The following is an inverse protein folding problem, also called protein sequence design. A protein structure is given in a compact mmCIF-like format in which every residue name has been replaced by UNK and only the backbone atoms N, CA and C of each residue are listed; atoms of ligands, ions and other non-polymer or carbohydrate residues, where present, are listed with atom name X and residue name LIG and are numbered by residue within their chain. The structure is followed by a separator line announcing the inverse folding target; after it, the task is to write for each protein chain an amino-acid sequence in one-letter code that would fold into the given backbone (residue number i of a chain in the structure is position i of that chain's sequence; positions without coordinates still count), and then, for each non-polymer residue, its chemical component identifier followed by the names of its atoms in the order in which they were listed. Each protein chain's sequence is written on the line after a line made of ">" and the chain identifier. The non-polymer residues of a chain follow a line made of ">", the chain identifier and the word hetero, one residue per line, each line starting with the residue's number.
data_IF_556479733926
#
_entry.id   IF_556479733926
#
_cell.length_a   1.000
_cell.length_b   1.000
_cell.length_c   1.000
_cell.angle_alpha   90.00
_cell.angle_beta   90.00
_cell.angle_gamma   90.00
#
_symmetry.space_group_name_H-M   'P 1'
#
loop_
_entity.id
_entity.type
_entity.pdbx_description
1 polymer ?
#
# COMPACT_ATOMS: atom_id res chain seq x y z
N UNK A 1 21.62 3.44 50.55
CA UNK A 1 22.19 4.59 49.70
C UNK A 1 23.27 4.25 48.98
N UNK A 2 23.65 4.59 47.56
CA UNK A 2 24.18 4.80 46.87
C UNK A 2 24.64 5.42 46.04
N UNK A 3 25.33 6.69 46.10
CA UNK A 3 25.80 8.05 45.43
C UNK A 3 25.51 7.28 43.88
N UNK A 4 24.18 8.18 43.47
CA UNK A 4 24.48 8.40 42.02
C UNK A 4 25.41 9.39 41.58
N UNK A 5 26.54 9.33 40.98
CA UNK A 5 27.81 9.67 40.33
C UNK A 5 27.01 10.66 39.42
N UNK A 6 26.86 11.76 39.60
CA UNK A 6 26.48 12.80 38.50
C UNK A 6 27.63 12.60 37.23
N UNK A 7 27.08 12.21 36.24
CA UNK A 7 28.43 12.04 34.90
C UNK A 7 27.41 13.44 34.38
N UNK A 8 28.08 14.35 33.73
CA UNK A 8 28.12 15.61 33.07
C UNK A 8 27.11 15.75 32.55
N UNK A 9 26.52 17.23 32.42
CA UNK A 9 25.77 17.39 31.06
C UNK A 9 26.48 17.54 29.78
N UNK A 10 26.32 16.60 28.65
CA UNK A 10 26.77 16.77 27.73
C UNK A 10 26.78 17.90 26.78
N UNK A 11 25.65 19.21 27.33
CA UNK A 11 25.30 19.82 26.50
C UNK A 11 26.12 21.28 25.84
N UNK A 12 27.72 21.02 26.18
CA UNK A 12 28.82 22.07 25.73
C UNK A 12 29.53 21.47 24.87
N UNK A 13 29.37 20.00 24.06
CA UNK A 13 29.89 19.92 22.84
C UNK A 13 29.55 21.03 21.85
N UNK A 14 30.02 21.88 21.45
CA UNK A 14 29.99 23.17 19.92
C UNK A 14 29.71 22.37 18.50
N UNK A 15 28.22 22.31 18.65
CA UNK A 15 27.59 21.16 17.21
C UNK A 15 28.16 22.05 15.83
N UNK A 16 28.37 21.43 15.16
CA UNK A 16 28.61 21.97 13.93
C UNK A 16 27.65 22.70 13.33
N UNK A 17 27.47 23.66 12.87
CA UNK A 17 26.74 25.27 12.92
C UNK A 17 25.01 24.40 11.71
N UNK A 18 25.46 23.17 11.07
CA UNK A 18 24.16 22.56 10.20
C UNK A 18 23.35 21.92 11.01
N UNK A 19 23.83 21.30 12.51
CA UNK A 19 23.14 20.14 12.91
C UNK A 19 22.30 20.90 13.75
N UNK A 20 21.31 20.72 14.65
CA UNK A 20 20.40 21.09 15.34
C UNK A 20 19.85 19.83 16.59
N UNK A 21 20.21 19.95 17.87
CA UNK A 21 19.57 18.54 19.11
C UNK A 21 18.14 18.15 18.34
N UNK A 22 17.71 17.01 18.44
CA UNK A 22 16.38 16.37 18.36
C UNK A 22 16.11 17.10 19.76
N UNK A 23 16.69 17.39 20.42
CA UNK A 23 15.77 17.49 22.14
C UNK A 23 15.91 18.87 21.79
N UNK A 24 16.06 19.89 21.30
CA UNK A 24 15.95 20.96 20.99
C UNK A 24 14.92 21.08 20.25
N UNK A 25 15.08 20.88 18.98
CA UNK A 25 13.96 20.84 17.91
C UNK A 25 12.22 20.25 18.75
N UNK A 26 12.52 19.11 19.37
CA UNK A 26 11.12 18.46 19.99
C UNK A 26 10.82 19.62 20.71
N UNK A 27 11.58 20.37 21.83
CA UNK A 27 10.93 21.49 22.50
C UNK A 27 10.32 22.72 21.51
N UNK A 28 11.27 22.87 20.93
CA UNK A 28 10.58 24.45 19.96
C UNK A 28 9.32 24.03 18.82
N UNK A 29 8.89 22.57 19.07
CA UNK A 29 7.62 22.30 18.56
C UNK A 29 6.50 22.99 18.88
N UNK A 30 6.49 24.09 20.68
CA UNK A 30 5.69 24.04 21.48
C UNK A 30 4.56 23.19 21.75
N UNK A 31 4.72 22.13 21.41
CA UNK A 31 3.97 21.11 21.88
C UNK A 31 3.42 20.62 23.23
N UNK A 32 2.60 20.12 23.79
CA UNK A 32 2.24 20.19 25.47
C UNK A 32 1.48 18.35 25.42
N UNK A 33 2.21 17.50 24.98
CA UNK A 33 1.34 16.09 25.02
C UNK A 33 1.40 15.42 26.43
N UNK A 34 0.97 14.78 27.07
CA UNK A 34 0.48 14.15 27.95
C UNK A 34 1.66 13.24 27.83
N UNK A 35 2.66 13.31 29.47
CA UNK A 35 3.82 12.59 29.17
C UNK A 35 3.72 11.43 29.82
N UNK A 36 4.62 9.74 29.83
CA UNK A 36 4.20 8.74 30.49
C UNK A 36 5.95 8.10 30.99
N UNK A 37 5.96 7.83 32.19
CA UNK A 37 7.43 7.29 32.11
C UNK A 37 7.16 6.03 30.88
N UNK A 38 8.04 5.78 30.69
CA UNK A 38 8.67 4.27 29.49
C UNK A 38 9.43 3.76 30.22
N UNK A 39 9.23 2.55 30.03
CA UNK A 39 9.94 0.99 30.34
C UNK A 39 11.20 0.84 28.97
N UNK A 40 12.08 0.89 29.60
CA UNK A 40 13.14 0.78 28.22
C UNK A 40 12.98 -0.89 28.50
N UNK A 41 12.76 -1.71 28.66
CA UNK A 41 12.63 -3.28 29.20
C UNK A 41 11.82 -3.54 27.95
N UNK A 42 10.54 -2.71 27.78
CA UNK A 42 9.54 -2.96 26.62
C UNK A 42 10.38 -2.76 25.10
N UNK A 43 11.42 -2.36 24.87
CA UNK A 43 11.85 -2.45 23.89
C UNK A 43 12.10 -4.14 23.35
N UNK A 44 11.47 -4.40 21.72
CA UNK A 44 11.89 -5.50 21.38
C UNK A 44 12.89 -5.55 21.05
N UNK A 45 13.68 -6.29 21.50
CA UNK A 45 15.51 -6.94 20.81
C UNK A 45 14.93 -7.38 19.58
N UNK A 46 16.25 -6.80 18.76
CA UNK A 46 17.05 -7.69 17.46
C UNK A 46 17.15 -8.76 17.69
N UNK A 47 16.72 -9.56 16.56
CA UNK A 47 17.60 -10.77 16.74
C UNK A 47 17.68 -11.55 15.38
N UNK A 48 18.70 -12.02 14.89
CA UNK A 48 18.97 -12.11 13.61
C UNK A 48 18.17 -13.80 13.34
N UNK A 49 17.63 -13.72 12.34
CA UNK A 49 16.86 -15.09 11.78
C UNK A 49 17.35 -15.25 10.32
N UNK A 50 17.48 -16.57 9.70
CA UNK A 50 17.68 -16.36 8.46
C UNK A 50 16.29 -16.84 7.53
N UNK A 51 16.58 -16.17 6.49
CA UNK A 51 15.29 -15.66 5.73
C UNK A 51 14.20 -17.29 5.30
N UNK A 52 14.92 -18.36 5.66
CA UNK A 52 14.27 -19.71 5.07
C UNK A 52 13.39 -20.26 6.44
N UNK A 53 13.48 -19.44 8.20
CA UNK A 53 12.85 -19.90 8.58
C UNK A 53 11.71 -18.77 8.90
N UNK A 54 12.04 -17.98 8.15
CA UNK A 54 10.62 -16.99 7.81
C UNK A 54 9.44 -17.19 7.08
N UNK A 55 8.28 -17.22 7.80
CA UNK A 55 7.31 -17.82 7.28
C UNK A 55 6.15 -16.12 6.45
N UNK A 56 5.48 -16.24 5.39
CA UNK A 56 4.61 -15.17 5.47
C UNK A 56 3.02 -15.98 5.52
N UNK A 57 1.50 -15.55 6.08
CA UNK A 57 0.44 -15.47 5.93
C UNK A 57 0.12 -15.36 4.04
N UNK A 58 -0.65 -16.97 3.73
CA UNK A 58 -0.83 -16.64 2.35
C UNK A 58 -2.15 -15.45 1.96
N UNK A 59 -2.90 -14.66 2.72
CA UNK A 59 -3.29 -13.78 3.02
C UNK A 59 -2.58 -12.41 2.51
N UNK A 60 -1.23 -12.27 3.84
CA UNK A 60 -0.62 -10.95 3.16
C UNK A 60 0.14 -11.41 1.88
N UNK A 61 1.12 -12.69 1.42
CA UNK A 61 1.85 -12.85 0.24
C UNK A 61 1.68 -11.87 -0.70
N UNK A 62 -0.48 -12.26 -1.15
CA UNK A 62 -1.18 -11.10 -2.05
C UNK A 62 -0.06 -9.87 -2.29
N UNK A 63 0.27 -9.45 -1.04
CA UNK A 63 0.05 -7.94 -1.16
C UNK A 63 2.16 -7.24 -1.45
N UNK A 64 2.28 -8.63 -1.93
CA UNK A 64 3.82 -8.52 -2.73
C UNK A 64 3.81 -7.71 -4.29
N UNK A 65 4.71 -7.15 -3.91
CA UNK A 65 4.46 -5.98 -5.24
C UNK A 65 5.72 -6.40 -6.05
N UNK A 66 5.40 -6.34 -7.29
CA UNK A 66 7.00 -7.23 -8.05
C UNK A 66 7.75 -6.01 -8.64
N UNK A 67 7.17 -5.33 -8.93
CA UNK A 67 7.76 -3.71 -9.59
C UNK A 67 8.46 -3.42 -8.87
N UNK A 68 8.42 -3.46 -7.36
CA UNK A 68 8.96 -3.07 -6.16
C UNK A 68 10.60 -3.51 -6.07
N UNK A 69 9.99 -5.01 -6.45
CA UNK A 69 11.65 -6.29 -6.42
C UNK A 69 11.99 -5.93 -7.46
N UNK A 70 11.78 -5.87 -8.64
CA UNK A 70 12.57 -5.56 -9.79
C UNK A 70 13.35 -4.62 -9.81
N UNK A 71 12.54 -3.29 -9.43
CA UNK A 71 13.18 -2.11 -9.50
C UNK A 71 14.24 -1.71 -8.38
N UNK A 72 14.20 -2.47 -7.20
CA UNK A 72 15.91 -2.78 -6.83
C UNK A 72 16.90 -2.90 -7.24
N UNK A 73 16.96 -4.26 -8.02
CA UNK A 73 18.07 -4.83 -8.15
C UNK A 73 18.89 -4.95 -7.83
N UNK A 74 19.25 -4.46 -6.28
CA UNK A 74 20.24 -5.20 -5.18
C UNK A 74 19.52 -5.20 -3.83
N UNK A 75 20.44 -6.23 -3.03
CA UNK A 75 19.89 -5.37 -1.72
C UNK A 75 20.78 -5.23 -1.05
N UNK A 76 20.45 -3.57 -0.75
CA UNK A 76 21.44 -3.19 0.33
C UNK A 76 21.01 -3.12 1.75
N UNK A 77 21.85 -4.02 2.75
CA UNK A 77 22.20 -4.23 4.20
C UNK A 77 21.71 -2.80 4.67
N UNK A 78 22.45 -1.52 4.73
CA UNK A 78 22.03 -0.84 4.99
C UNK A 78 20.93 -0.07 4.81
N UNK A 79 20.23 -0.58 4.38
CA UNK A 79 18.80 0.44 4.14
C UNK A 79 17.74 -0.52 5.26
N UNK A 80 18.03 -2.27 4.92
CA UNK A 80 17.52 -3.08 5.55
C UNK A 80 17.23 -2.14 7.26
N UNK A 81 16.01 -2.64 7.40
CA UNK A 81 15.27 -2.27 8.61
C UNK A 81 14.48 -3.37 9.37
N UNK A 82 15.04 -3.58 10.76
CA UNK A 82 14.35 -4.59 11.18
C UNK A 82 13.03 -5.55 11.13
N UNK A 83 12.67 -6.60 10.54
CA UNK A 83 11.67 -6.78 10.49
C UNK A 83 10.82 -7.19 11.59
N UNK A 84 9.29 -6.81 11.62
CA UNK A 84 8.25 -7.60 12.19
C UNK A 84 7.72 -8.99 12.58
N UNK A 85 8.41 -9.38 13.03
CA UNK A 85 8.19 -11.30 13.31
C UNK A 85 7.21 -11.52 14.51
N UNK A 86 6.52 -12.14 14.26
CA UNK A 86 6.09 -12.69 15.50
C UNK A 86 6.34 -14.51 15.09
N UNK A 87 6.36 -15.15 16.63
CA UNK A 87 6.45 -16.18 17.09
C UNK A 87 5.66 -17.27 17.16
N UNK A 88 4.76 -18.38 16.24
CA UNK A 88 3.63 -18.62 16.83
C UNK A 88 3.58 -19.76 17.37
N UNK A 89 2.79 -20.50 18.37
CA UNK A 89 2.64 -21.61 19.36
C UNK A 89 3.48 -22.80 18.50
N UNK A 90 3.66 -22.96 17.04
CA UNK A 90 3.88 -24.20 16.51
C UNK A 90 5.38 -23.33 16.07
N UNK A 91 5.59 -23.29 16.29
CA UNK A 91 7.04 -22.53 16.28
C UNK A 91 7.72 -21.62 14.79
N UNK A 92 6.82 -21.51 14.14
CA UNK A 92 6.91 -20.81 12.77
C UNK A 92 6.83 -19.09 13.21
N UNK A 93 8.07 -18.75 12.73
CA UNK A 93 8.08 -17.31 12.49
C UNK A 93 7.51 -16.85 11.43
N UNK A 94 6.04 -15.91 11.90
CA UNK A 94 5.09 -14.89 10.48
C UNK A 94 5.53 -13.60 10.32
N UNK A 95 6.08 -13.36 9.28
CA UNK A 95 6.60 -12.21 8.88
C UNK A 95 5.32 -11.07 8.91
N UNK A 96 4.93 -10.09 9.50
CA UNK A 96 4.17 -9.31 9.60
C UNK A 96 4.51 -8.25 8.79
N UNK A 97 5.65 -7.74 8.90
CA UNK A 97 6.09 -6.44 8.06
C UNK A 97 7.72 -6.75 7.73
N UNK A 98 8.05 -6.62 5.96
CA UNK A 98 8.98 -6.44 5.90
C UNK A 98 9.64 -7.49 4.51
N UNK A 99 8.08 -8.03 4.43
CA UNK A 99 7.97 -8.98 3.40
C UNK A 99 8.91 -8.92 1.97
N UNK A 100 9.05 -7.31 1.26
CA UNK A 100 9.78 -7.20 0.56
C UNK A 100 10.97 -6.76 0.38
N UNK A 101 11.60 -6.58 1.89
CA UNK A 101 13.29 -6.97 2.30
C UNK A 101 13.64 -8.30 1.87
N UNK A 102 12.85 -8.82 2.84
CA UNK A 102 13.01 -10.36 3.08
C UNK A 102 13.49 -11.06 1.33
N UNK A 103 12.42 -10.51 0.79
CA UNK A 103 12.38 -11.08 -0.72
C UNK A 103 14.04 -11.08 -1.28
N UNK A 104 14.39 -9.47 -1.35
CA UNK A 104 15.22 -8.50 -1.97
C UNK A 104 16.17 -9.54 -1.28
N UNK A 105 16.63 -9.94 -0.19
CA UNK A 105 17.87 -10.06 0.41
C UNK A 105 17.86 -11.83 -0.08
N UNK A 106 16.73 -12.23 -0.85
CA UNK A 106 16.83 -13.78 -0.82
C UNK A 106 17.08 -13.78 -2.08
N UNK A 107 16.78 -13.31 -3.36
CA UNK A 107 16.93 -12.70 -4.36
C UNK A 107 17.95 -12.13 -5.30
N UNK A 108 18.37 -11.24 -4.63
CA UNK A 108 19.65 -10.35 -4.63
C UNK A 108 20.94 -10.90 -4.29
N UNK A 109 21.07 -11.77 -3.48
CA UNK A 109 22.08 -12.28 -2.36
C UNK A 109 22.55 -13.73 -2.71
N UNK A 110 23.91 -13.99 -2.71
CA UNK A 110 24.00 -15.43 -2.65
C UNK A 110 24.07 -16.38 -1.23
N UNK A 111 23.46 -15.88 -0.49
CA UNK A 111 22.93 -16.42 0.98
C UNK A 111 22.20 -16.72 0.56
N UNK A 112 21.14 -16.16 -0.41
CA UNK A 112 19.69 -16.66 -0.25
C UNK A 112 18.92 -16.84 0.55
N UNK A 113 18.33 -18.38 1.04
CA UNK A 113 17.66 -18.12 2.47
C UNK A 113 18.43 -17.95 3.62
N UNK A 114 19.31 -18.47 3.21
CA UNK A 114 20.34 -18.49 4.44
C UNK A 114 20.71 -16.76 4.86
N UNK A 115 20.47 -15.83 4.27
CA UNK A 115 20.54 -14.57 4.11
C UNK A 115 20.03 -14.31 5.73
N UNK A 116 20.76 -13.95 7.18
CA UNK A 116 20.62 -13.57 8.42
C UNK A 116 19.54 -12.10 8.07
N UNK A 117 18.21 -12.07 8.71
CA UNK A 117 17.70 -11.14 8.43
C UNK A 117 17.44 -10.67 9.71
N UNK A 118 17.81 -9.30 10.46
CA UNK A 118 17.57 -8.56 11.53
C UNK A 118 15.76 -8.28 11.67
N UNK A 119 15.27 -8.87 12.89
CA UNK A 119 13.96 -9.16 13.03
C UNK A 119 13.90 -9.05 14.62
N UNK A 120 12.56 -7.94 14.73
CA UNK A 120 11.82 -7.58 16.26
C UNK A 120 11.11 -9.03 16.72
N UNK A 121 11.29 -9.67 17.29
CA UNK A 121 10.49 -10.97 17.04
C UNK A 121 9.39 -10.73 18.66
N UNK A 122 7.93 -11.36 18.23
CA UNK A 122 7.11 -10.91 19.83
C UNK A 122 6.30 -12.53 19.45
N UNK A 123 6.67 -12.92 20.52
CA UNK A 123 6.43 -14.41 21.00
C UNK A 123 4.35 -14.34 21.27
N UNK A 124 3.46 -15.05 20.29
CA UNK A 124 2.55 -15.41 20.50
C UNK A 124 2.11 -16.29 22.32
N UNK A 125 1.42 -16.33 22.74
CA UNK A 125 0.96 -16.81 23.81
C UNK A 125 0.83 -18.41 23.38
N UNK A 126 1.44 -19.22 24.23
CA UNK A 126 0.85 -20.74 23.56
C UNK A 126 0.07 -21.27 23.65
N UNK A 127 -1.03 -20.75 24.59
CA UNK A 127 -2.56 -21.07 23.94
C UNK A 127 -3.55 -20.82 22.71
N UNK A 128 -2.62 -19.66 21.88
CA UNK A 128 -3.58 -18.92 21.11
C UNK A 128 -3.90 -20.28 20.05
N UNK A 129 -4.73 -20.57 19.10
CA UNK A 129 -5.43 -20.74 17.88
C UNK A 129 -4.42 -20.48 16.86
N UNK A 130 -4.65 -20.79 15.36
CA UNK A 130 -3.99 -20.30 14.51
C UNK A 130 -4.65 -19.00 13.85
N UNK A 131 -6.11 -18.63 14.06
CA UNK A 131 -6.34 -17.77 13.65
C UNK A 131 -6.98 -16.43 14.85
N UNK A 132 -6.59 -17.15 16.07
CA UNK A 132 -6.26 -16.02 17.12
C UNK A 132 -4.91 -15.13 16.54
N UNK A 133 -4.08 -16.11 16.40
CA UNK A 133 -2.39 -15.66 15.55
C UNK A 133 -2.33 -14.16 14.66
N UNK A 134 -3.33 -14.91 13.63
CA UNK A 134 -3.56 -14.35 12.46
C UNK A 134 -4.54 -12.57 12.78
N UNK A 135 -5.45 -12.72 13.64
CA UNK A 135 -6.13 -11.71 14.23
C UNK A 135 -5.41 -10.99 14.52
N UNK A 136 -4.40 -10.95 15.96
CA UNK A 136 -3.59 -10.35 16.30
C UNK A 136 -2.11 -9.72 15.36
N UNK A 137 -2.01 -10.53 14.76
CA UNK A 137 -0.96 -10.44 14.16
C UNK A 137 -1.44 -9.02 12.99
N UNK A 138 -2.35 -9.07 11.90
CA UNK A 138 -3.51 -8.49 11.30
C UNK A 138 -3.26 -6.61 12.42
N UNK A 139 -4.06 -6.89 13.19
CA UNK A 139 -4.16 -5.93 13.79
C UNK A 139 -3.12 -5.26 14.35
N UNK A 140 -1.90 -5.58 14.44
CA UNK A 140 -0.49 -4.91 14.59
C UNK A 140 -0.01 -4.61 13.47
N UNK A 141 0.07 -5.19 12.72
CA UNK A 141 -0.06 -4.83 10.88
C UNK A 141 0.00 -3.67 10.29
N UNK A 142 -2.05 -3.20 10.94
CA UNK A 142 -2.23 -2.28 10.47
C UNK A 142 -2.06 -1.05 11.29
N UNK A 143 -1.60 -1.26 12.94
CA UNK A 143 -0.95 -0.22 13.36
C UNK A 143 0.34 0.12 13.05
N UNK A 144 1.10 -0.65 12.67
CA UNK A 144 2.43 -0.50 12.20
C UNK A 144 2.60 0.38 10.88
N UNK A 145 1.45 0.48 9.67
CA UNK A 145 1.07 0.95 8.84
C UNK A 145 0.73 2.47 8.99
N UNK A 146 -0.51 2.76 9.96
CA UNK A 146 -1.04 3.55 10.66
C UNK A 146 -0.07 4.83 10.87
N UNK A 147 0.85 4.15 11.43
CA UNK A 147 2.04 4.74 12.67
C UNK A 147 3.02 5.32 11.95
N UNK A 148 3.28 4.45 11.10
CA UNK A 148 4.47 4.95 9.87
C UNK A 148 4.02 6.17 8.52
N UNK A 149 3.10 6.39 8.36
CA UNK A 149 2.49 7.76 7.62
C UNK A 149 3.85 8.57 6.39
N UNK A 150 3.89 7.42 5.83
CA UNK A 150 3.44 8.00 4.31
C UNK A 150 2.82 6.97 3.54
N UNK A 151 1.73 5.84 3.81
CA UNK A 151 1.23 4.85 3.29
C UNK A 151 0.69 5.00 2.24
N UNK A 152 0.94 4.94 1.03
CA UNK A 152 -0.13 5.01 0.03
C UNK A 152 -1.36 4.83 -0.23
N UNK A 153 -2.12 5.86 -0.79
CA UNK A 153 -3.93 5.00 -0.53
C UNK A 153 -4.39 3.24 -0.98
N UNK A 154 -3.48 3.20 -1.61
CA UNK A 154 -3.73 1.49 -2.19
C UNK A 154 -3.46 0.61 -1.07
N UNK A 155 -2.22 0.37 -0.62
CA UNK A 155 -1.28 0.45 0.40
C UNK A 155 -2.14 0.60 2.04
N UNK A 156 -2.91 1.47 2.55
CA UNK A 156 -3.59 1.59 3.24
C UNK A 156 -4.73 0.66 3.03
N UNK A 157 -5.99 0.78 1.99
CA UNK A 157 -6.42 0.32 1.34
C UNK A 157 -6.14 -1.70 1.31
N UNK A 158 -5.42 -2.30 0.86
CA UNK A 158 -4.77 -3.67 1.15
C UNK A 158 -4.96 -3.64 2.58
N UNK A 159 -4.32 -3.31 3.33
CA UNK A 159 -4.57 -3.04 4.90
C UNK A 159 -5.80 -3.29 5.51
N UNK A 160 -6.68 -2.71 4.77
CA UNK A 160 -8.02 -2.51 5.34
C UNK A 160 -8.50 -3.35 4.84
N UNK A 161 -8.36 -4.06 3.60
CA UNK A 161 -9.44 -5.26 3.40
C UNK A 161 -8.81 -6.71 4.04
N UNK A 162 -7.75 -6.73 3.96
CA UNK A 162 -7.44 -7.79 5.02
C UNK A 162 -7.39 -7.88 6.79
N UNK A 163 -7.98 -6.65 6.91
CA UNK A 163 -8.85 -6.31 8.73
C UNK A 163 -9.83 -6.87 8.35
N UNK A 164 -10.59 -7.05 7.29
CA UNK A 164 -12.36 -7.25 7.13
C UNK A 164 -13.04 -5.81 7.40
N UNK A 165 -12.36 -4.56 6.80
CA UNK A 165 -12.99 -3.32 7.27
C UNK A 165 -13.74 -2.99 5.47
N UNK A 166 -15.32 -2.50 6.48
CA UNK A 166 -16.52 -2.34 4.96
C UNK A 166 -16.49 -2.00 4.39
N UNK A 167 -16.05 -0.66 4.80
CA UNK A 167 -15.65 0.12 3.34
C UNK A 167 -14.80 0.08 2.19
N UNK A 168 -13.26 -0.68 3.47
CA UNK A 168 -12.51 -1.11 2.37
C UNK A 168 -13.05 -2.30 1.54
N UNK A 169 -13.63 -2.89 1.65
CA UNK A 169 -15.02 -4.10 1.12
C UNK A 169 -15.44 -3.93 0.07
N UNK A 170 -15.91 -2.84 0.29
CA UNK A 170 -16.86 -1.73 -0.70
C UNK A 170 -16.23 -1.04 -2.00
N UNK A 171 -15.13 -0.64 -1.96
CA UNK A 171 -13.70 -0.28 -2.66
C UNK A 171 -13.70 -1.61 -3.36
N UNK A 172 -13.50 -2.45 -3.02
CA UNK A 172 -12.76 -3.67 -3.64
C UNK A 172 -14.11 -4.38 -4.29
N UNK A 173 -15.53 -4.40 -4.37
CA UNK A 173 -16.17 -4.40 -4.67
C UNK A 173 -16.57 -3.70 -5.78
N UNK A 174 -16.24 -2.06 -6.02
CA UNK A 174 -16.50 -1.57 -6.68
C UNK A 174 -15.61 -1.50 -7.75
N UNK A 175 -14.36 -2.13 -7.28
CA UNK A 175 -13.24 -1.96 -8.61
C UNK A 175 -13.76 -2.92 -9.45
N UNK A 176 -14.39 -4.25 -8.71
CA UNK A 176 -15.00 -5.44 -8.98
C UNK A 176 -16.26 -5.44 -10.49
N UNK A 177 -17.20 -4.78 -9.85
CA UNK A 177 -18.26 -4.23 -10.72
C UNK A 177 -17.90 -3.35 -11.53
N UNK A 178 -16.86 -2.36 -11.61
CA UNK A 178 -16.23 -1.54 -12.59
C UNK A 178 -15.64 -2.83 -13.58
N UNK A 179 -15.01 -3.29 -13.31
CA UNK A 179 -13.99 -4.49 -14.06
C UNK A 179 -13.08 -4.46 -14.65
N UNK A 180 -11.90 -3.54 -13.22
CA UNK A 180 -10.68 -3.33 -13.56
C UNK A 180 -9.76 -3.99 -12.65
N UNK A 181 -8.12 -3.69 -12.01
CA UNK A 181 -7.70 -3.81 -11.10
C UNK A 181 -6.47 -2.04 -11.43
N UNK A 182 -6.61 -1.86 -9.75
CA UNK A 182 -5.66 -1.22 -9.62
C UNK A 182 -4.14 -1.59 -8.97
N UNK A 183 -3.47 -1.66 -8.93
CA UNK A 183 -1.84 -3.08 -8.98
C UNK A 183 -2.70 -3.90 -8.40
N UNK A 184 -2.87 -4.38 -9.15
CA UNK A 184 -3.56 -6.08 -8.52
C UNK A 184 -5.00 -6.15 -7.80
N UNK A 185 -5.25 -5.06 -7.22
CA UNK A 185 -6.48 -5.15 -6.27
C UNK A 185 -7.58 -4.71 -7.68
N UNK A 186 -8.68 -5.51 -7.09
CA UNK A 186 -10.06 -5.39 -8.12
C UNK A 186 -10.04 -6.95 -8.99
N UNK A 187 -10.57 -6.59 -10.30
CA UNK A 187 -10.89 -7.70 -10.92
C UNK A 187 -9.57 -7.86 -11.82
N UNK A 188 -9.19 -9.31 -11.77
CA UNK A 188 -7.66 -9.67 -11.78
C UNK A 188 -7.99 -9.85 -13.43
N UNK A 189 -8.78 -9.95 -13.87
CA UNK A 189 -9.19 -10.41 -15.44
C UNK A 189 -9.69 -8.94 -16.35
N UNK A 190 -9.29 -8.25 -15.60
CA UNK A 190 -9.97 -6.58 -16.07
C UNK A 190 -8.49 -5.91 -16.17
N UNK A 191 -8.80 -4.99 -17.03
CA UNK A 191 -7.37 -4.01 -17.60
C UNK A 191 -7.17 -3.16 -16.00
N UNK A 192 -5.19 -3.00 -16.21
CA UNK A 192 -5.14 -2.06 -15.49
C UNK A 192 -5.40 -0.53 -15.34
N UNK A 193 -5.44 -0.18 -14.21
CA UNK A 193 -5.75 1.61 -14.38
C UNK A 193 -4.58 2.41 -13.24
N UNK A 194 -3.79 3.27 -14.11
CA UNK A 194 -3.53 4.46 -13.00
C UNK A 194 -4.23 5.39 -12.98
N UNK A 195 -3.84 6.13 -11.69
CA UNK A 195 -5.06 6.94 -11.13
C UNK A 195 -6.09 6.60 -10.36
N UNK A 196 -5.72 5.71 -9.34
CA UNK A 196 -6.70 5.55 -8.85
C UNK A 196 -7.75 6.70 -8.01
N UNK A 197 -7.61 7.46 -7.23
CA UNK A 197 -8.11 9.03 -7.55
C UNK A 197 -9.13 9.53 -8.16
N UNK A 198 -8.93 9.28 -9.83
CA UNK A 198 -9.25 9.91 -10.10
C UNK A 198 -10.59 8.74 -10.77
N UNK A 199 -10.53 7.81 -10.26
CA UNK A 199 -11.04 6.52 -11.44
C UNK A 199 -12.86 6.80 -10.03
N UNK A 200 -12.17 7.04 -8.82
CA UNK A 200 -12.61 6.49 -7.62
C UNK A 200 -13.98 7.92 -7.69
N UNK A 201 -13.59 9.52 -8.22
CA UNK A 201 -13.99 10.53 -8.66
C UNK A 201 -14.98 10.44 -9.53
N UNK A 202 -14.44 9.98 -10.62
CA UNK A 202 -15.57 9.09 -11.49
C UNK A 202 -16.78 8.46 -11.09
N UNK A 203 -16.60 7.40 -10.53
CA UNK A 203 -17.30 6.56 -9.95
C UNK A 203 -18.34 6.95 -9.22
N UNK A 204 -17.48 8.01 -8.08
CA UNK A 204 -18.71 8.59 -7.18
C UNK A 204 -19.54 9.40 -7.77
N UNK A 205 -19.11 10.26 -9.16
CA UNK A 205 -19.72 11.49 -9.76
C UNK A 205 -20.81 10.65 -10.78
N UNK A 206 -20.65 10.05 -11.46
CA UNK A 206 -21.13 9.10 -12.58
C UNK A 206 -21.75 8.23 -12.83
N UNK A 207 -21.66 7.74 -11.75
CA UNK A 207 -22.11 6.52 -11.52
C UNK A 207 -21.18 4.90 -12.34
N UNK A 208 -21.85 3.88 -11.83
CA UNK A 208 -21.06 2.53 -12.18
C UNK A 208 -21.28 2.75 -13.45
N UNK A 209 -22.20 3.07 -14.29
CA UNK A 209 -22.66 3.01 -15.93
C UNK A 209 -22.27 3.29 -16.87
N UNK A 210 -21.48 4.49 -16.35
CA UNK A 210 -20.88 5.49 -17.03
C UNK A 210 -19.71 5.24 -17.04
N UNK A 211 -18.50 4.79 -15.95
CA UNK A 211 -17.83 4.14 -16.05
C UNK A 211 -17.31 2.98 -16.42
N UNK A 212 -18.47 2.55 -16.81
CA UNK A 212 -18.18 0.73 -17.51
C UNK A 212 -18.50 1.02 -19.12
N UNK A 213 -18.60 1.78 -19.05
CA UNK A 213 -18.76 2.35 -20.77
C UNK A 213 -17.62 3.06 -21.10
N UNK A 214 -16.84 4.13 -20.57
CA UNK A 214 -15.62 4.81 -20.37
C UNK A 214 -14.81 3.70 -20.60
N UNK A 215 -14.61 2.50 -19.96
CA UNK A 215 -13.92 1.64 -19.97
C UNK A 215 -13.76 0.92 -21.32
N UNK A 216 -15.20 1.07 -21.55
CA UNK A 216 -14.93 -0.35 -22.62
C UNK A 216 -15.23 0.63 -24.17
N UNK A 217 -15.19 1.72 -23.88
CA UNK A 217 -14.71 2.51 -25.01
C UNK A 217 -13.26 2.63 -25.27
N UNK A 218 -12.52 2.85 -24.26
CA UNK A 218 -11.34 3.05 -23.78
C UNK A 218 -10.77 1.75 -24.35
N UNK A 219 -10.90 0.90 -24.13
CA UNK A 219 -10.40 -0.39 -24.58
C UNK A 219 -10.57 -0.49 -25.85
N UNK A 220 -11.94 0.08 -26.55
CA UNK A 220 -11.62 -0.75 -27.99
C UNK A 220 -11.16 0.60 -28.97
N UNK A 221 -10.71 1.79 -27.97
CA UNK A 221 -9.95 2.72 -29.03
C UNK A 221 -8.31 2.03 -28.76
N UNK A 222 -7.86 1.59 -27.47
CA UNK A 222 -6.34 1.13 -27.75
C UNK A 222 -6.51 -0.02 -28.57
N UNK A 223 -7.08 -0.41 -28.37
CA UNK A 223 -7.28 -2.09 -30.13
C UNK A 223 -6.88 -1.46 -31.45
N UNK A 224 -7.85 -0.03 -31.69
CA UNK A 224 -8.13 0.99 -32.64
C UNK A 224 -6.95 1.11 -33.48
N UNK A 225 -5.61 0.67 -34.50
CA UNK A 225 -4.48 1.51 -35.05
C UNK A 225 -4.77 2.79 -35.46
N UNK A 226 -5.81 3.05 -35.48
CA UNK A 226 -6.25 4.35 -36.26
C UNK A 226 -5.99 5.49 -35.19
N UNK A 227 -6.18 5.33 -34.15
CA UNK A 227 -5.84 6.16 -32.64
C UNK A 227 -4.95 6.02 -31.87
N UNK A 228 -4.22 6.59 -31.74
CA UNK A 228 -3.09 7.21 -30.82
C UNK A 228 -3.05 7.24 -29.62
N UNK A 229 -3.82 6.76 -28.99
CA UNK A 229 -4.05 7.16 -27.49
C UNK A 229 -2.80 6.17 -26.48
N UNK A 230 -2.88 5.35 -25.54
CA UNK A 230 -1.88 4.34 -24.79
C UNK A 230 -1.78 3.13 -25.84
N UNK A 231 -0.85 2.72 -26.14
CA UNK A 231 -0.86 0.69 -26.24
C UNK A 231 -1.64 -0.08 -25.43
N UNK A 232 -1.83 -1.00 -25.80
CA UNK A 232 -2.91 -2.05 -25.07
C UNK A 232 -2.18 -2.52 -24.38
N UNK A 233 -0.86 -2.25 -24.12
CA UNK A 233 -0.44 -3.07 -23.20
C UNK A 233 0.10 -1.84 -21.59
N UNK A 234 -0.51 -1.05 -21.84
CA UNK A 234 -0.34 0.25 -21.03
C UNK A 234 -1.51 -0.15 -20.44
N UNK A 235 -1.85 0.21 -18.74
CA UNK A 235 -2.84 0.82 -17.93
C UNK A 235 -3.55 1.85 -18.44
N UNK A 236 -4.57 1.85 -17.93
CA UNK A 236 -5.31 2.45 -18.27
C UNK A 236 -5.53 3.95 -17.67
N UNK A 237 -5.95 5.15 -18.17
CA UNK A 237 -5.68 6.47 -17.17
C UNK A 237 -7.09 6.73 -16.66
N UNK A 238 -6.82 6.75 -14.88
CA UNK A 238 -8.39 7.35 -14.71
C UNK A 238 -8.72 8.81 -14.75
N UNK A 239 -7.94 9.01 -15.11
CA UNK A 239 -8.64 10.87 -15.22
C UNK A 239 -9.38 10.89 -17.01
N UNK A 240 -8.52 9.93 -18.03
CA UNK A 240 -9.29 9.59 -19.22
C UNK A 240 -10.81 8.98 -18.87
N UNK A 241 -10.22 8.41 -18.45
CA UNK A 241 -11.92 7.94 -18.07
C UNK A 241 -13.30 8.28 -17.23
N UNK A 242 -12.38 9.21 -16.20
CA UNK A 242 -13.24 10.36 -15.43
C UNK A 242 -14.05 11.29 -16.56
N UNK A 243 -13.16 11.62 -17.87
CA UNK A 243 -13.40 12.30 -18.75
C UNK A 243 -14.82 12.16 -19.75
N UNK A 244 -14.72 10.58 -20.29
CA UNK A 244 -15.34 10.11 -20.80
C UNK A 244 -16.61 9.41 -19.89
N UNK A 245 -16.85 9.61 -18.67
CA UNK A 245 -17.74 9.06 -17.86
C UNK A 245 -18.83 10.44 -17.97
N UNK A 246 -18.05 11.54 -17.95
CA UNK A 246 -18.76 12.83 -17.70
C UNK A 246 -19.21 12.86 -18.93
N UNK A 247 -18.72 12.67 -20.21
CA UNK A 247 -20.01 12.95 -21.14
C UNK A 247 -20.70 11.42 -21.35
N UNK A 248 -20.52 10.43 -20.86
CA UNK A 248 -21.68 9.21 -20.73
C UNK A 248 -23.16 9.65 -20.00
N UNK A 249 -22.74 10.35 -18.72
CA UNK A 249 -23.45 11.53 -18.03
C UNK A 249 -24.43 12.47 -18.48
N UNK A 250 -23.96 13.02 -19.14
CA UNK A 250 -24.14 14.25 -19.76
C UNK A 250 -25.71 13.57 -21.05
N UNK A 251 -24.96 12.42 -21.41
CA UNK A 251 -25.68 12.00 -22.64
C UNK A 251 -26.94 11.22 -21.87
N UNK A 252 -26.90 10.24 -20.61
CA UNK A 252 -27.80 10.13 -20.00
C UNK A 252 -28.98 10.27 -19.23
N UNK A 253 -28.45 12.00 -18.35
CA UNK A 253 -29.25 12.79 -17.45
C UNK A 253 -29.58 13.75 -18.63
N UNK A 254 -30.68 13.31 -19.59
CA UNK A 254 -31.44 14.24 -20.06
C UNK A 254 -30.72 15.57 -20.23
N UNK A 255 -29.66 15.40 -19.94
CA UNK A 255 -29.09 17.15 -20.78
C UNK A 255 -29.13 17.49 -21.94
N UNK A 256 -28.41 16.35 -22.83
CA UNK A 256 -28.71 16.35 -24.43
C UNK A 256 -29.88 16.67 -24.74
N UNK A 257 -30.28 17.77 -25.73
CA UNK A 257 -31.79 18.26 -26.18
C UNK A 257 -32.55 17.62 -26.84
N UNK A 258 -32.26 16.00 -27.17
CA UNK A 258 -33.07 15.41 -28.09
C UNK A 258 -32.27 14.00 -28.88
N UNK A 259 -32.72 13.25 -28.66
CA UNK A 259 -32.31 11.66 -29.42
C UNK A 259 -31.11 11.92 -30.54
N UNK A 260 -31.32 12.54 -32.10
CA UNK A 260 -30.21 12.75 -32.62
C UNK A 260 -29.13 13.18 -31.93
N UNK A 261 -28.78 14.37 -30.90
CA UNK A 261 -27.84 14.77 -30.69
C UNK A 261 -27.04 13.83 -29.21
N UNK A 262 -27.47 12.75 -28.93
CA UNK A 262 -27.22 11.71 -28.46
C UNK A 262 -26.64 11.01 -29.28
N UNK A 263 -27.05 10.70 -30.50
CA UNK A 263 -26.75 9.79 -31.52
C UNK A 263 -25.05 10.21 -32.37
N UNK A 264 -25.67 11.15 -32.86
CA UNK A 264 -24.28 12.32 -33.40
C UNK A 264 -22.86 12.01 -32.51
N UNK A 265 -23.13 12.59 -31.16
CA UNK A 265 -22.08 12.45 -30.20
C UNK A 265 -21.73 10.32 -30.22
N UNK A 266 -22.15 9.72 -29.52
CA UNK A 266 -22.17 8.32 -29.83
C UNK A 266 -21.58 8.13 -30.89
N UNK A 267 -21.90 8.71 -32.21
CA UNK A 267 -21.73 8.28 -33.58
C UNK A 267 -19.47 8.97 -33.26
N UNK A 268 -19.30 10.18 -33.18
CA UNK A 268 -18.14 10.98 -32.48
C UNK A 268 -17.43 10.07 -31.44
N UNK A 269 -17.80 9.24 -30.73
CA UNK A 269 -16.95 8.88 -29.97
C UNK A 269 -16.65 8.13 -30.35
N UNK A 270 -17.41 6.91 -31.19
CA UNK A 270 -17.20 5.74 -31.57
C UNK A 270 -16.16 5.41 -32.62
N UNK A 271 -16.14 6.95 -33.67
CA UNK A 271 -15.81 6.81 -34.83
C UNK A 271 -14.69 7.20 -35.45
N UNK A 272 -14.37 9.05 -34.17
CA UNK A 272 -13.96 10.15 -34.78
C UNK A 272 -13.01 10.49 -33.73
N UNK A 273 -12.96 9.45 -32.28
CA UNK A 273 -12.58 10.06 -31.17
C UNK A 273 -11.33 9.33 -30.90
N UNK A 274 -10.24 9.67 -31.36
CA UNK A 274 -8.90 9.24 -31.03
C UNK A 274 -7.46 9.33 -32.26
#
# INVERSE_FOLDING_TARGET
>A
MSVLVNSGNPLNATLPPSLVSITNLALDLGLSPKKKLFDVDTYIPITYIPANKLFVDKEFQRLVIMSFIKGAKEFDGTMARPLYVFLRPNGEYAVADGQHTTILGILYTTQGGELPLPCQVIEHPKNFTEQQCIDVEAVKFGKLNKNRRNVTKIDQLRANIALKDETALEILEALVDMGVHVENLGDSDGPEVFGYDKLMEAHKTYGLSCVRKSIHLYRKIQKDNRFKWNGIDKPLNGGLIGGLSAVFYLMDGQFIGGAAKKDALNEYLEDYLG
#
